data_IF_071351233886
#
_entry.id   IF_071351233886
#
_cell.length_a   1.000
_cell.length_b   1.000
_cell.length_c   1.000
_cell.angle_alpha   90.00
_cell.angle_beta   90.00
_cell.angle_gamma   90.00
#
_symmetry.space_group_name_H-M   'P 1'
#
loop_
_entity.id
_entity.type
_entity.pdbx_description
1 polymer ?
#
# COMPACT_ATOMS: atom_id res chain seq x y z
N UNK A 1 65.44 -34.26 19.85
CA UNK A 1 64.67 -33.31 20.17
C UNK A 1 64.58 -32.29 19.50
N UNK A 2 63.17 -32.53 18.34
CA UNK A 2 63.02 -31.92 17.05
C UNK A 2 61.57 -31.67 16.55
N UNK A 3 61.01 -32.54 17.41
CA UNK A 3 59.37 -32.42 17.15
C UNK A 3 58.21 -31.84 18.11
N UNK A 4 58.57 -31.13 18.98
CA UNK A 4 57.43 -30.46 20.22
C UNK A 4 57.39 -28.75 19.33
N UNK A 5 57.70 -28.65 18.52
CA UNK A 5 57.60 -27.20 17.85
C UNK A 5 56.52 -27.35 16.67
N UNK A 6 56.70 -28.52 15.79
CA UNK A 6 55.81 -28.53 15.03
C UNK A 6 54.16 -28.83 14.74
N UNK A 7 53.66 -29.16 16.44
CA UNK A 7 51.98 -29.18 16.10
C UNK A 7 51.72 -28.37 17.24
N UNK A 8 50.09 -27.89 17.17
CA UNK A 8 49.69 -27.33 18.20
C UNK A 8 49.40 -27.93 19.23
N UNK A 9 49.48 -27.30 19.89
CA UNK A 9 49.27 -28.02 22.05
C UNK A 9 48.43 -27.80 22.54
N UNK A 10 46.84 -27.40 21.54
CA UNK A 10 45.79 -26.66 21.94
C UNK A 10 44.68 -28.09 22.03
N UNK A 11 45.02 -29.16 21.62
CA UNK A 11 44.55 -30.53 21.02
C UNK A 11 43.64 -30.48 19.92
N UNK A 12 44.17 -29.75 18.94
CA UNK A 12 43.33 -29.14 17.51
C UNK A 12 43.73 -30.16 16.67
N UNK A 13 42.71 -31.27 15.95
CA UNK A 13 42.85 -32.13 15.05
C UNK A 13 42.60 -31.96 13.78
N UNK A 14 43.14 -31.51 12.37
CA UNK A 14 42.74 -31.71 10.86
C UNK A 14 42.12 -32.67 11.00
N UNK A 15 41.28 -32.53 9.53
CA UNK A 15 39.75 -33.20 8.88
C UNK A 15 40.45 -34.88 8.45
N UNK A 16 41.56 -35.55 9.04
CA UNK A 16 41.85 -36.69 9.38
C UNK A 16 42.21 -36.84 10.36
N UNK A 17 41.63 -36.42 11.65
CA UNK A 17 42.16 -36.57 13.17
C UNK A 17 43.08 -36.52 13.30
N UNK A 18 44.29 -36.14 12.72
CA UNK A 18 45.77 -35.57 13.16
C UNK A 18 46.13 -34.80 14.19
N UNK A 19 46.77 -34.73 14.56
CA UNK A 19 47.14 -33.25 15.65
C UNK A 19 47.53 -32.67 14.42
N UNK A 20 47.05 -31.03 14.30
CA UNK A 20 47.45 -29.97 13.89
C UNK A 20 48.12 -29.53 13.90
N UNK A 21 48.80 -29.23 12.46
CA UNK A 21 50.66 -28.47 11.92
C UNK A 21 50.58 -27.08 12.22
N UNK A 22 51.37 -26.48 13.25
CA UNK A 22 51.00 -24.88 14.02
C UNK A 22 51.15 -24.29 12.17
N UNK A 23 52.22 -24.89 11.60
CA UNK A 23 52.98 -23.99 10.34
C UNK A 23 51.84 -24.35 8.96
N UNK A 24 50.68 -25.44 8.99
CA UNK A 24 50.14 -25.28 8.09
C UNK A 24 48.45 -24.82 8.77
N UNK A 25 48.40 -24.65 10.08
CA UNK A 25 46.73 -24.94 10.52
C UNK A 25 46.33 -23.49 11.45
N UNK A 26 46.84 -22.05 10.92
CA UNK A 26 46.82 -20.83 11.87
C UNK A 26 46.94 -19.96 11.79
N UNK A 27 47.09 -19.48 10.34
CA UNK A 27 47.44 -17.88 10.05
C UNK A 27 46.07 -17.76 9.02
N UNK A 28 46.53 -16.31 8.38
CA UNK A 28 45.70 -15.44 7.28
C UNK A 28 44.71 -16.67 6.70
N UNK A 29 45.67 -17.40 6.20
CA UNK A 29 44.89 -18.60 5.03
C UNK A 29 43.44 -19.02 5.40
N UNK A 30 42.90 -19.24 6.04
CA UNK A 30 41.30 -19.31 6.69
C UNK A 30 40.66 -18.03 6.08
N UNK A 31 40.98 -16.97 6.23
CA UNK A 31 40.47 -15.88 5.75
C UNK A 31 40.34 -15.66 4.49
N UNK A 32 40.33 -15.82 3.31
CA UNK A 32 39.83 -16.02 2.03
C UNK A 32 38.66 -16.84 1.81
N UNK A 33 38.77 -18.25 2.78
CA UNK A 33 37.84 -18.64 2.67
C UNK A 33 36.56 -18.32 3.47
N UNK A 34 36.13 -17.60 4.60
CA UNK A 34 35.62 -16.91 5.44
C UNK A 34 34.77 -16.06 4.67
N UNK A 35 36.03 -15.20 4.01
CA UNK A 35 35.44 -14.15 3.10
C UNK A 35 35.19 -14.50 1.99
N UNK A 36 35.23 -15.23 1.39
CA UNK A 36 34.61 -16.32 -0.19
C UNK A 36 33.01 -16.10 0.53
N UNK A 37 33.02 -16.92 1.72
CA UNK A 37 31.60 -17.45 1.72
C UNK A 37 30.85 -16.02 2.41
N UNK A 38 31.63 -14.95 2.73
CA UNK A 38 30.52 -14.26 3.29
C UNK A 38 30.41 -12.66 2.31
N UNK A 39 31.35 -13.32 0.86
CA UNK A 39 31.00 -12.26 -0.08
C UNK A 39 29.59 -12.83 -0.87
N UNK A 40 29.65 -14.47 -1.12
CA UNK A 40 28.89 -15.21 -1.34
C UNK A 40 27.36 -14.87 -1.23
N UNK A 41 27.77 -15.09 0.57
CA UNK A 41 26.24 -14.87 1.34
C UNK A 41 25.94 -13.12 1.08
N UNK A 42 26.56 -12.60 0.99
CA UNK A 42 25.85 -10.87 0.46
C UNK A 42 25.39 -11.22 -0.69
N UNK A 43 26.03 -11.62 -1.86
CA UNK A 43 25.79 -11.30 -3.28
C UNK A 43 24.61 -12.94 -3.07
N UNK A 44 23.94 -14.03 -2.15
CA UNK A 44 23.07 -14.65 -2.67
C UNK A 44 21.77 -13.62 -1.76
N UNK A 45 22.12 -13.21 -1.09
CA UNK A 45 21.18 -11.59 -0.38
C UNK A 45 20.66 -10.73 -1.33
N UNK A 46 21.82 -10.24 -1.94
CA UNK A 46 21.48 -9.07 -2.90
C UNK A 46 20.97 -9.27 -4.35
N UNK A 47 20.84 -10.82 -4.73
CA UNK A 47 19.95 -11.26 -5.89
C UNK A 47 18.51 -11.42 -5.01
N UNK A 48 18.56 -12.29 -3.65
CA UNK A 48 17.09 -12.47 -3.47
C UNK A 48 16.47 -11.38 -3.16
N UNK A 49 17.26 -9.95 -2.58
CA UNK A 49 16.17 -8.82 -2.41
C UNK A 49 15.98 -8.15 -3.74
N UNK A 50 17.20 -8.15 -4.62
CA UNK A 50 16.49 -7.69 -6.15
C UNK A 50 15.36 -8.20 -6.79
N UNK A 51 15.47 -9.97 -6.71
CA UNK A 51 14.35 -10.47 -6.76
C UNK A 51 12.64 -9.99 -6.09
N UNK A 52 12.90 -9.35 -4.81
CA UNK A 52 11.66 -9.10 -3.79
C UNK A 52 11.33 -7.93 -4.93
N UNK A 53 12.13 -6.85 -4.80
CA UNK A 53 12.14 -5.51 -5.53
C UNK A 53 11.71 -5.66 -6.71
N UNK A 54 12.04 -6.12 -7.93
CA UNK A 54 11.47 -6.70 -9.40
C UNK A 54 9.98 -7.40 -8.97
N UNK A 55 9.41 -8.03 -8.13
CA UNK A 55 8.19 -8.42 -8.20
C UNK A 55 7.45 -7.57 -7.63
N UNK A 56 7.85 -6.94 -6.71
CA UNK A 56 7.23 -5.36 -6.11
C UNK A 56 7.05 -4.87 -6.92
N UNK A 57 7.63 -4.33 -8.23
CA UNK A 57 7.45 -3.29 -9.48
C UNK A 57 6.75 -4.03 -10.40
N UNK A 58 6.99 -5.50 -10.66
CA UNK A 58 5.72 -5.95 -11.30
C UNK A 58 4.38 -6.04 -11.31
N UNK A 59 4.32 -6.22 -9.50
CA UNK A 59 2.65 -6.02 -9.40
C UNK A 59 2.42 -5.12 -9.37
N UNK A 60 3.04 -3.66 -8.69
CA UNK A 60 2.44 -2.54 -8.99
C UNK A 60 2.21 -1.95 -10.21
N UNK A 61 3.08 -2.43 -11.00
CA UNK A 61 2.81 -1.58 -12.66
C UNK A 61 1.51 -2.62 -13.17
N UNK A 62 1.60 -3.81 -12.78
CA UNK A 62 0.53 -4.74 -13.75
C UNK A 62 -0.83 -4.17 -12.74
N UNK A 63 -1.18 -4.51 -11.57
CA UNK A 63 -2.33 -4.53 -10.88
C UNK A 63 -3.39 -3.56 -11.18
N UNK A 64 -2.62 -1.78 -11.41
CA UNK A 64 -3.94 -1.05 -11.83
C UNK A 64 -4.31 -1.19 -13.10
N UNK A 65 -3.50 -1.80 -13.88
CA UNK A 65 -3.24 -1.38 -15.59
C UNK A 65 -4.37 -3.07 -15.98
N UNK A 66 -4.17 -4.37 -15.66
CA UNK A 66 -4.86 -5.47 -15.59
C UNK A 66 -6.94 -5.08 -15.85
N UNK A 67 -7.06 -4.49 -14.61
CA UNK A 67 -8.39 -4.22 -14.71
C UNK A 67 -9.13 -3.19 -15.62
N UNK A 68 -8.10 -1.93 -15.60
CA UNK A 68 -8.47 -0.84 -16.61
C UNK A 68 -8.69 -1.66 -17.91
N UNK A 69 -7.44 -2.47 -18.26
CA UNK A 69 -7.65 -2.52 -19.91
C UNK A 69 -8.73 -3.59 -19.74
N UNK A 70 -9.18 -4.60 -18.83
CA UNK A 70 -10.43 -5.45 -19.32
C UNK A 70 -11.34 -4.66 -18.98
N UNK A 71 -11.58 -3.60 -18.17
CA UNK A 71 -13.12 -2.61 -18.24
C UNK A 71 -13.19 -2.05 -19.57
N UNK A 72 -11.81 -1.76 -20.57
CA UNK A 72 -11.45 -0.79 -21.66
C UNK A 72 -12.35 -1.87 -23.13
N UNK A 73 -12.55 -3.19 -22.49
CA UNK A 73 -12.62 -4.29 -23.92
C UNK A 73 -14.28 -3.83 -23.65
N UNK A 74 -15.25 -3.17 -22.87
CA UNK A 74 -16.54 -3.52 -23.22
C UNK A 74 -16.99 -2.03 -23.42
N UNK A 75 -18.24 -1.57 -23.71
CA UNK A 75 -19.04 -0.35 -24.14
C UNK A 75 -19.53 0.22 -23.83
N UNK A 76 -19.19 1.09 -22.17
CA UNK A 76 -20.24 1.70 -21.21
C UNK A 76 -21.60 2.06 -22.25
N UNK A 77 -21.70 2.79 -23.66
CA UNK A 77 -22.70 2.91 -24.51
C UNK A 77 -23.93 2.15 -24.39
N UNK A 78 -23.54 0.56 -24.47
CA UNK A 78 -23.98 -0.35 -25.01
C UNK A 78 -24.93 -0.98 -23.35
N UNK A 79 -25.98 -0.79 -23.24
CA UNK A 79 -26.61 -1.18 -21.89
C UNK A 79 -26.66 -3.38 -22.33
N UNK A 80 -26.03 -3.87 -22.96
CA UNK A 80 -26.05 -5.12 -23.07
C UNK A 80 -24.17 -4.92 -22.50
N UNK A 81 -23.63 -4.55 -23.48
CA UNK A 81 -22.28 -4.81 -22.90
C UNK A 81 -21.81 -4.54 -21.64
N UNK A 82 -22.36 -3.13 -21.23
CA UNK A 82 -22.21 -3.17 -19.87
C UNK A 82 -23.15 -3.53 -19.00
N UNK A 83 -23.64 -4.80 -18.96
CA UNK A 83 -24.32 -6.02 -17.96
C UNK A 83 -23.47 -7.04 -18.58
N UNK A 84 -22.27 -7.08 -19.61
CA UNK A 84 -21.58 -8.48 -19.63
C UNK A 84 -19.95 -7.80 -19.10
N UNK A 85 -19.68 -6.57 -19.25
CA UNK A 85 -18.91 -6.16 -18.02
C UNK A 85 -19.32 -5.98 -16.39
N UNK A 86 -20.04 -6.28 -15.88
CA UNK A 86 -20.46 -6.29 -14.53
C UNK A 86 -20.24 -7.81 -14.31
N UNK A 87 -20.71 -8.78 -15.20
CA UNK A 87 -20.64 -10.38 -15.19
C UNK A 87 -19.08 -10.80 -14.87
N UNK A 88 -18.22 -9.66 -15.84
CA UNK A 88 -16.81 -10.09 -15.89
C UNK A 88 -16.14 -9.98 -14.54
N UNK A 89 -16.43 -8.65 -14.03
CA UNK A 89 -15.91 -8.08 -12.78
C UNK A 89 -16.00 -9.37 -11.89
N UNK A 90 -17.21 -9.47 -11.67
CA UNK A 90 -17.91 -10.74 -10.76
C UNK A 90 -17.08 -12.36 -10.87
N UNK A 91 -17.33 -12.77 -11.87
CA UNK A 91 -16.23 -13.65 -12.63
C UNK A 91 -14.91 -13.31 -11.76
N UNK A 92 -14.28 -12.38 -12.19
CA UNK A 92 -12.49 -11.81 -12.31
C UNK A 92 -12.26 -11.72 -10.65
N UNK A 93 -13.35 -11.46 -9.61
CA UNK A 93 -12.81 -11.03 -8.35
C UNK A 93 -13.06 -12.28 -7.24
N UNK A 94 -14.41 -13.48 -8.02
CA UNK A 94 -14.06 -14.66 -7.75
C UNK A 94 -13.23 -15.62 -7.98
N UNK A 95 -12.66 -15.60 -9.15
CA UNK A 95 -11.19 -16.13 -9.31
C UNK A 95 -10.19 -15.82 -8.14
N UNK A 96 -9.69 -14.38 -8.08
CA UNK A 96 -9.05 -13.82 -7.10
C UNK A 96 -8.94 -14.09 -5.81
N UNK A 97 -10.33 -14.91 -5.43
CA UNK A 97 -10.96 -15.12 -3.94
C UNK A 97 -10.16 -17.00 -4.35
N UNK A 98 -10.83 -17.36 -5.32
CA UNK A 98 -10.37 -18.94 -4.94
C UNK A 98 -8.67 -19.05 -5.44
N UNK A 99 -8.34 -18.34 -5.25
CA UNK A 99 -6.68 -18.00 -6.12
C UNK A 99 -5.84 -17.53 -4.77
N UNK A 100 -6.22 -16.93 -4.27
CA UNK A 100 -6.20 -17.06 -2.63
C UNK A 100 -6.18 -17.68 -1.79
N UNK A 101 -7.26 -18.61 -1.48
CA UNK A 101 -7.50 -19.09 -0.77
C UNK A 101 -6.63 -20.93 -1.32
N UNK A 102 -6.48 -20.74 -2.65
CA UNK A 102 -5.41 -21.96 -3.30
C UNK A 102 -4.06 -21.57 -2.50
N UNK A 103 -3.32 -20.22 -3.11
CA UNK A 103 -2.42 -19.99 -2.46
C UNK A 103 -1.85 -19.85 -0.62
N UNK A 104 -3.02 -19.70 -0.27
CA UNK A 104 -2.72 -20.04 0.96
C UNK A 104 -3.09 -20.97 1.89
N UNK A 105 -3.06 -21.92 1.26
CA UNK A 105 -3.47 -22.89 1.55
C UNK A 105 -2.51 -24.27 1.17
N UNK A 106 -2.89 -24.24 -0.49
CA UNK A 106 -1.55 -25.46 -1.49
C UNK A 106 -0.22 -25.14 -1.71
N UNK A 107 -0.42 -23.78 -1.95
CA UNK A 107 0.96 -23.31 -2.13
C UNK A 107 2.05 -23.03 -1.24
N UNK A 108 1.38 -22.72 0.27
CA UNK A 108 2.26 -22.80 1.70
C UNK A 108 2.48 -24.11 2.26
N UNK A 109 1.36 -24.90 1.73
CA UNK A 109 1.61 -26.41 2.35
C UNK A 109 3.04 -27.07 1.07
N UNK A 110 3.54 -26.74 -0.22
CA UNK A 110 4.53 -27.20 -0.93
C UNK A 110 5.55 -26.28 -0.31
N UNK A 111 5.40 -25.50 -0.23
CA UNK A 111 6.86 -24.51 0.37
C UNK A 111 7.34 -24.74 1.75
N UNK A 112 6.57 -25.81 2.58
CA UNK A 112 6.60 -25.80 4.08
C UNK A 112 6.76 -28.06 3.72
N UNK A 113 6.87 -28.64 3.07
CA UNK A 113 6.64 -29.64 3.08
C UNK A 113 7.81 -30.53 1.77
N UNK A 114 7.96 -29.82 0.46
CA UNK A 114 8.22 -30.19 -0.45
C UNK A 114 9.66 -29.37 -0.42
N UNK A 115 9.41 -27.74 -0.59
CA UNK A 115 10.61 -26.99 -0.10
C UNK A 115 10.51 -25.63 -1.25
N UNK A 116 11.13 -24.83 -0.87
CA UNK A 116 10.88 -23.14 -1.26
C UNK A 116 11.31 -23.04 -2.78
N UNK A 117 12.33 -23.90 -3.54
CA UNK A 117 12.64 -24.31 -5.13
C UNK A 117 10.91 -24.67 -5.68
N UNK A 118 9.93 -25.33 -5.08
CA UNK A 118 9.03 -25.68 -6.20
C UNK A 118 7.52 -24.76 -5.94
N UNK A 119 7.73 -24.11 -4.53
CA UNK A 119 7.10 -22.83 -4.10
C UNK A 119 6.85 -21.18 -4.64
N UNK A 120 8.52 -21.43 -5.49
CA UNK A 120 8.23 -20.32 -6.41
C UNK A 120 8.29 -20.21 -7.85
N UNK A 121 9.09 -21.60 -8.31
CA UNK A 121 9.14 -22.30 -9.24
C UNK A 121 7.24 -22.30 -10.03
N UNK A 122 6.41 -22.46 -9.25
CA UNK A 122 5.25 -22.90 -9.61
C UNK A 122 4.20 -21.60 -9.97
N UNK A 123 4.47 -20.52 -9.37
CA UNK A 123 3.57 -19.04 -9.81
C UNK A 123 4.76 -18.40 -10.58
N UNK A 124 5.79 -18.51 -10.93
CA UNK A 124 6.86 -18.43 -11.58
C UNK A 124 6.46 -19.55 -13.58
N UNK A 125 5.87 -20.29 -13.30
CA UNK A 125 5.20 -20.90 -14.35
C UNK A 125 4.08 -19.90 -14.83
N UNK A 126 3.33 -20.46 -14.05
CA UNK A 126 2.03 -19.74 -13.91
C UNK A 126 2.01 -18.57 -14.96
N UNK A 127 2.77 -17.31 -14.09
CA UNK A 127 2.84 -16.02 -14.54
C UNK A 127 3.61 -16.03 -16.26
N UNK A 128 4.33 -17.51 -16.75
CA UNK A 128 4.72 -16.93 -17.91
C UNK A 128 3.79 -17.75 -18.84
N UNK A 129 3.28 -18.26 -18.38
CA UNK A 129 1.61 -18.75 -19.17
C UNK A 129 0.74 -17.50 -19.54
N UNK A 130 0.22 -17.09 -18.27
CA UNK A 130 -0.42 -15.90 -18.74
C UNK A 130 -0.28 -14.39 -19.30
N UNK A 131 1.66 -14.51 -19.10
CA UNK A 131 2.38 -13.51 -20.06
C UNK A 131 1.80 -13.90 -21.44
N UNK A 132 1.67 -15.53 -21.89
CA UNK A 132 2.13 -15.92 -23.10
C UNK A 132 0.31 -15.60 -23.62
N UNK A 133 -0.23 -16.35 -22.99
CA UNK A 133 -1.90 -16.25 -23.24
C UNK A 133 -2.22 -14.78 -23.89
N UNK A 134 -2.02 -13.35 -23.03
CA UNK A 134 -2.18 -12.28 -22.71
C UNK A 134 -1.64 -11.77 -24.14
N UNK A 135 -0.39 -11.92 -24.49
CA UNK A 135 0.67 -11.35 -25.93
C UNK A 135 -0.40 -12.14 -26.91
N UNK A 136 -0.59 -13.31 -26.98
CA UNK A 136 -1.89 -14.40 -28.07
C UNK A 136 -2.77 -13.76 -28.33
N UNK A 137 -3.43 -12.70 -27.46
CA UNK A 137 -4.77 -12.29 -27.56
C UNK A 137 -4.86 -10.56 -28.30
N UNK A 138 -3.43 -10.20 -28.37
CA UNK A 138 -3.02 -8.73 -28.54
C UNK A 138 -4.00 -8.12 -29.80
N UNK A 139 -4.12 -9.27 -31.23
CA UNK A 139 -5.09 -8.76 -31.99
C UNK A 139 -6.56 -8.87 -31.91
N UNK A 140 -7.07 -8.74 -31.13
CA UNK A 140 -8.37 -9.11 -30.47
C UNK A 140 -8.88 -7.53 -29.37
N UNK A 141 -7.65 -7.27 -29.11
CA UNK A 141 -8.01 -6.52 -28.49
C UNK A 141 -8.62 -5.04 -28.51
N UNK A 142 -9.27 -4.41 -28.01
CA UNK A 142 -9.51 -2.68 -28.44
C UNK A 142 -9.13 -1.88 -27.42
N UNK A 143 -8.36 -1.26 -28.16
CA UNK A 143 -7.14 -0.38 -27.07
C UNK A 143 -7.87 1.20 -27.26
N UNK A 144 -7.77 1.94 -25.94
CA UNK A 144 -8.68 3.37 -25.80
C UNK A 144 -6.92 4.25 -26.63
N UNK A 145 -7.48 5.12 -26.36
CA UNK A 145 -6.78 6.32 -27.30
C UNK A 145 -6.02 6.92 -25.99
N UNK A 146 -4.76 7.44 -26.37
CA UNK A 146 -3.92 8.08 -25.35
C UNK A 146 -5.03 8.92 -24.57
N UNK A 147 -5.73 8.77 -23.45
CA UNK A 147 -6.15 10.29 -22.43
C UNK A 147 -4.84 10.97 -22.23
N UNK A 148 -4.43 11.94 -22.38
CA UNK A 148 -3.43 12.87 -21.93
C UNK A 148 -3.25 12.68 -20.24
N UNK A 149 -2.71 12.88 -19.57
CA UNK A 149 -2.29 12.37 -18.22
C UNK A 149 -2.56 13.79 -17.06
N UNK A 150 -3.81 13.16 -16.33
CA UNK A 150 -3.83 14.37 -15.10
C UNK A 150 -3.09 14.46 -14.90
N UNK A 151 -1.70 13.93 -14.15
CA UNK A 151 -0.47 14.10 -13.44
C UNK A 151 0.36 15.63 -13.89
N UNK A 152 -0.16 15.81 -15.37
CA UNK A 152 0.65 16.77 -16.33
C UNK A 152 -0.22 18.06 -15.73
N UNK A 153 -1.24 17.97 -15.84
CA UNK A 153 -2.42 19.28 -15.24
C UNK A 153 -2.23 19.55 -14.16
N UNK A 154 -2.11 18.70 -12.83
CA UNK A 154 -1.55 18.99 -11.40
C UNK A 154 -0.17 19.96 -12.04
N UNK A 155 0.90 19.68 -12.17
CA UNK A 155 1.68 20.09 -12.28
C UNK A 155 2.20 21.28 -12.74
N UNK A 156 1.20 21.13 -13.84
CA UNK A 156 1.09 22.65 -14.91
C UNK A 156 0.48 23.65 -13.95
N UNK A 157 -0.83 23.46 -13.35
CA UNK A 157 -1.40 24.14 -12.20
C UNK A 157 -0.65 24.86 -11.07
N UNK A 158 0.11 24.06 -10.82
CA UNK A 158 0.86 24.43 -9.54
C UNK A 158 2.21 25.32 -9.85
N UNK A 159 2.95 24.76 -10.93
CA UNK A 159 3.90 25.85 -11.66
C UNK A 159 3.32 27.32 -12.41
N UNK A 160 2.11 27.66 -12.51
CA UNK A 160 1.65 28.40 -12.72
C UNK A 160 1.07 29.03 -11.95
N UNK A 161 0.68 28.62 -10.60
CA UNK A 161 0.26 29.68 -9.37
C UNK A 161 1.63 29.81 -9.02
N UNK A 162 3.04 28.89 -8.68
CA UNK A 162 4.18 29.96 -8.38
C UNK A 162 4.66 30.62 -8.82
N UNK A 163 4.63 30.78 -10.17
CA UNK A 163 5.33 31.78 -11.00
C UNK A 163 4.53 32.72 -10.82
N UNK A 164 3.28 32.96 -10.74
CA UNK A 164 1.91 34.26 -10.42
C UNK A 164 1.76 34.52 -8.78
N UNK A 165 3.07 33.78 -7.77
CA UNK A 165 2.84 34.13 -6.58
C UNK A 165 2.51 35.17 -6.28
N UNK A 166 2.97 36.18 -6.61
CA UNK A 166 2.95 37.66 -6.71
C UNK A 166 1.77 38.51 -7.40
N UNK A 167 1.13 37.87 -8.04
CA UNK A 167 -0.31 38.51 -8.41
C UNK A 167 -1.10 38.55 -7.54
N UNK A 168 -1.85 40.01 -7.13
CA UNK A 168 -3.19 39.91 -6.16
C UNK A 168 -4.22 39.67 -7.72
N UNK A 169 -5.09 38.89 -6.31
CA UNK A 169 -6.41 38.14 -6.89
C UNK A 169 -7.41 38.92 -6.21
N UNK A 170 -9.10 39.07 -6.99
CA UNK A 170 -10.10 39.47 -5.58
C UNK A 170 -9.88 38.69 -4.23
N UNK A 171 -10.29 39.31 -3.00
CA UNK A 171 -9.86 38.49 -1.66
C UNK A 171 -11.35 37.76 -1.30
N UNK A 172 -11.20 36.59 -1.72
CA UNK A 172 -12.32 35.43 -1.40
C UNK A 172 -11.62 34.08 -0.19
N UNK A 173 -12.21 34.29 0.65
CA UNK A 173 -12.05 33.47 1.96
C UNK A 173 -12.07 31.94 1.65
N UNK A 174 -11.62 31.41 0.53
CA UNK A 174 -10.81 29.80 0.32
C UNK A 174 -9.77 29.66 0.70
N UNK A 175 -9.80 28.32 1.37
CA UNK A 175 -8.94 27.64 1.95
C UNK A 175 -6.99 27.55 0.85
N UNK A 176 -8.07 27.23 -0.60
CA UNK A 176 -6.99 27.16 -1.78
C UNK A 176 -6.66 28.59 -2.38
N UNK A 177 -6.90 29.59 -2.15
CA UNK A 177 -7.06 31.00 -3.05
C UNK A 177 -5.72 31.13 -3.78
N UNK A 178 -4.82 30.42 -2.87
CA UNK A 178 -3.50 30.64 -3.70
C UNK A 178 -3.26 29.95 -5.15
N UNK A 179 -3.99 29.28 -5.18
CA UNK A 179 -4.22 28.46 -6.71
C UNK A 179 -4.68 29.08 -7.91
N UNK A 180 -5.77 29.94 -7.28
CA UNK A 180 -6.86 31.15 -8.55
C UNK A 180 -5.81 31.96 -9.13
N UNK A 181 -4.51 31.72 -8.31
CA UNK A 181 -3.29 32.97 -9.21
C UNK A 181 -3.39 32.34 -10.76
N UNK A 182 -3.17 30.96 -10.55
CA UNK A 182 -3.09 30.55 -12.26
C UNK A 182 -3.81 31.20 -13.08
N UNK A 183 -5.39 30.78 -13.21
CA UNK A 183 -6.16 31.52 -13.73
C UNK A 183 -6.18 32.81 -14.64
N UNK A 184 -5.10 34.05 -13.65
CA UNK A 184 -5.34 35.48 -13.75
C UNK A 184 -4.60 35.88 -14.60
N UNK A 185 -5.11 36.53 -16.01
CA UNK A 185 -4.36 36.94 -16.97
C UNK A 185 -3.22 37.83 -17.36
N UNK A 186 -2.00 37.93 -17.05
CA UNK A 186 -0.76 38.94 -17.06
C UNK A 186 -0.56 39.43 -18.56
N UNK A 187 -0.26 40.41 -18.82
CA UNK A 187 0.45 41.19 -19.97
C UNK A 187 1.27 40.29 -20.73
N UNK A 188 2.08 39.76 -19.88
CA UNK A 188 3.45 38.62 -20.17
C UNK A 188 2.58 37.33 -21.07
N UNK A 189 1.35 37.08 -20.67
CA UNK A 189 1.08 35.76 -21.30
C UNK A 189 0.84 36.32 -22.74
N UNK A 190 -0.13 37.46 -23.06
CA UNK A 190 -0.40 37.31 -24.75
C UNK A 190 0.28 38.10 -25.83
N UNK A 191 2.05 38.10 -25.30
CA UNK A 191 2.60 38.34 -26.09
C UNK A 191 3.58 37.47 -27.59
N UNK A 192 2.49 35.73 -27.30
CA UNK A 192 3.06 35.05 -28.01
C UNK A 192 2.30 34.38 -29.17
N UNK A 193 1.12 34.85 -29.22
CA UNK A 193 -0.24 34.28 -29.70
C UNK A 193 -0.81 33.00 -29.36
N UNK A 194 0.23 32.09 -28.78
CA UNK A 194 -0.73 30.36 -28.31
C UNK A 194 -0.27 30.77 -26.34
N UNK A 195 -1.73 30.32 -26.14
CA UNK A 195 -1.28 30.58 -24.42
C UNK A 195 -0.45 28.86 -24.09
N UNK A 196 0.61 29.39 -23.38
CA UNK A 196 1.18 28.12 -22.74
C UNK A 196 0.90 27.70 -21.75
N UNK A 197 0.33 26.34 -21.71
CA UNK A 197 -0.31 25.52 -20.43
C UNK A 197 -0.17 25.76 -19.04
N UNK A 198 1.05 25.75 -19.04
CA UNK A 198 2.16 25.46 -18.16
C UNK A 198 2.59 27.34 -17.46
N UNK A 199 2.11 28.22 -17.82
CA UNK A 199 1.87 29.84 -16.60
C UNK A 199 0.31 30.26 -16.96
N UNK A 200 -0.59 30.04 -17.95
CA UNK A 200 -1.88 30.54 -17.62
C UNK A 200 -2.90 29.00 -17.20
N UNK A 201 -3.45 28.60 -16.35
CA UNK A 201 -4.35 27.25 -16.63
C UNK A 201 -5.97 28.21 -16.34
N UNK A 202 -6.56 27.28 -16.80
CA UNK A 202 -8.55 27.28 -16.66
C UNK A 202 -8.60 27.13 -15.49
N UNK A 203 -9.87 27.82 -15.10
CA UNK A 203 -10.65 27.77 -13.94
C UNK A 203 -11.02 26.52 -13.77
N UNK A 204 -11.28 25.41 -14.66
CA UNK A 204 -11.66 24.06 -14.42
C UNK A 204 -10.62 23.14 -13.99
N UNK A 205 -9.49 23.59 -14.76
CA UNK A 205 -8.13 22.74 -13.98
C UNK A 205 -8.07 23.13 -12.52
N UNK A 206 -8.01 24.41 -11.77
CA UNK A 206 -7.45 24.75 -10.60
C UNK A 206 -8.88 24.20 -10.22
N UNK A 207 -10.09 24.04 -10.00
CA UNK A 207 -10.84 23.24 -9.06
C UNK A 207 -10.91 21.96 -9.02
N UNK A 208 -10.27 21.30 -10.55
CA UNK A 208 -9.50 19.96 -10.25
C UNK A 208 -8.82 19.61 -9.48
N UNK A 209 -7.68 20.53 -9.43
CA UNK A 209 -6.48 19.88 -8.84
C UNK A 209 -6.92 20.84 -7.25
N UNK A 210 -7.91 21.54 -6.61
CA UNK A 210 -8.07 21.80 -5.71
C UNK A 210 -8.66 20.44 -4.74
N UNK A 211 -9.64 20.13 -5.59
CA UNK A 211 -10.64 19.06 -5.84
C UNK A 211 -9.65 17.74 -5.37
N UNK A 212 -8.55 17.76 -5.85
CA UNK A 212 -7.60 16.63 -5.61
C UNK A 212 -6.68 16.88 -4.17
N UNK A 213 -6.41 18.26 -4.04
CA UNK A 213 -5.98 18.49 -2.55
C UNK A 213 -6.09 18.23 -1.55
N UNK A 214 -8.09 18.28 -1.71
CA UNK A 214 -9.08 17.73 -0.64
C UNK A 214 -8.52 16.61 -0.15
N UNK A 215 -8.72 15.75 -1.14
CA UNK A 215 -8.52 13.89 -1.50
C UNK A 215 -7.40 13.73 -0.81
N UNK A 216 -6.39 14.60 -1.45
CA UNK A 216 -5.14 13.89 -0.46
C UNK A 216 -4.76 13.80 0.94
N UNK A 217 -5.93 15.01 1.62
CA UNK A 217 -5.98 14.65 2.96
C UNK A 217 -6.45 13.33 3.79
N UNK A 218 -7.27 12.98 3.21
CA UNK A 218 -8.19 11.28 3.30
C UNK A 218 -7.39 10.73 2.96
N UNK A 219 -6.14 10.61 1.40
CA UNK A 219 -5.53 9.83 1.83
C UNK A 219 -4.33 9.49 2.24
N UNK A 220 -3.71 10.80 3.24
CA UNK A 220 -2.53 11.16 4.28
C UNK A 220 -3.47 9.95 6.00
N UNK A 221 -4.78 10.32 5.91
CA UNK A 221 -5.53 9.85 7.02
C UNK A 221 -5.15 8.45 6.80
N UNK A 222 -6.16 7.92 5.18
CA UNK A 222 -5.76 6.05 5.30
C UNK A 222 -4.27 5.55 4.99
N UNK A 223 -3.32 6.40 4.95
CA UNK A 223 -2.14 5.84 5.01
C UNK A 223 -1.59 5.53 6.29
N UNK A 224 -1.85 6.31 7.34
CA UNK A 224 -1.81 6.53 8.77
C UNK A 224 -2.41 5.46 9.57
N UNK A 225 -3.86 4.53 9.18
CA UNK A 225 -4.15 3.69 9.41
C UNK A 225 -3.83 2.36 9.15
N UNK A 226 -3.17 2.56 7.84
CA UNK A 226 -2.81 1.35 7.71
C UNK A 226 -1.56 1.21 8.51
N UNK A 227 -0.26 2.51 8.99
CA UNK A 227 0.75 2.04 9.86
C UNK A 227 0.38 1.70 10.73
N UNK A 228 -0.68 2.15 11.29
CA UNK A 228 -1.29 1.77 12.90
C UNK A 228 -1.77 0.10 12.71
N UNK A 229 -2.22 -0.36 11.93
CA UNK A 229 -2.80 -1.44 11.51
C UNK A 229 -1.29 -2.41 11.95
N UNK A 230 -0.55 -1.94 11.05
CA UNK A 230 0.79 -3.04 11.10
C UNK A 230 1.33 -3.04 12.17
N UNK A 231 1.64 -2.35 13.40
CA UNK A 231 1.73 -1.72 14.36
C UNK A 231 1.02 -2.83 15.42
N UNK A 232 -0.40 -2.53 14.80
CA UNK A 232 -1.43 -3.28 16.31
C UNK A 232 -0.72 -4.34 15.55
N UNK A 233 -1.20 -5.21 14.63
CA UNK A 233 -0.64 -6.30 14.52
C UNK A 233 0.59 -7.04 15.04
N UNK A 234 1.78 -6.67 14.74
CA UNK A 234 3.09 -7.11 15.45
C UNK A 234 2.96 -7.12 17.05
N UNK A 235 2.37 -5.62 17.28
CA UNK A 235 1.93 -6.13 18.91
C UNK A 235 0.99 -7.24 18.97
N UNK A 236 -0.37 -7.73 18.73
CA UNK A 236 -0.62 -8.48 18.85
C UNK A 236 -0.03 -9.91 18.59
N UNK A 237 0.81 -10.60 17.65
CA UNK A 237 1.66 -11.69 17.28
C UNK A 237 2.75 -11.51 18.07
N UNK A 238 3.36 -10.81 18.84
CA UNK A 238 3.93 -10.95 20.01
C UNK A 238 3.97 -11.32 21.10
N UNK A 239 2.71 -10.87 21.82
CA UNK A 239 2.00 -10.77 22.94
C UNK A 239 1.59 -12.02 23.17
N UNK A 240 0.73 -12.57 21.79
CA UNK A 240 -0.22 -13.92 21.32
C UNK A 240 0.85 -15.52 22.13
N UNK A 241 -0.27 -16.06 22.63
CA UNK A 241 0.26 -17.46 22.42
C UNK A 241 0.77 -18.45 21.65
N UNK A 242 1.43 -19.04 21.17
CA UNK A 242 2.13 -19.61 20.30
C UNK A 242 0.90 -20.36 19.37
N UNK A 243 0.08 -21.03 20.30
CA UNK A 243 -1.00 -22.33 19.86
C UNK A 243 -2.37 -21.06 19.20
N UNK A 244 -2.35 -19.73 19.85
CA UNK A 244 -3.06 -18.84 19.62
C UNK A 244 -3.27 -17.54 18.59
N UNK A 245 -2.06 -17.59 17.83
CA UNK A 245 -1.96 -16.47 17.15
C UNK A 245 -2.67 -16.26 16.07
N UNK A 246 -3.47 -17.18 15.16
CA UNK A 246 -4.20 -17.15 14.52
C UNK A 246 -5.43 -17.12 14.36
N UNK A 247 -5.91 -17.08 15.84
CA UNK A 247 -7.52 -16.91 16.32
C UNK A 247 -7.60 -15.43 16.80
N UNK A 248 -6.00 -14.80 17.52
CA UNK A 248 -6.11 -13.17 17.69
C UNK A 248 -5.80 -12.39 16.27
N UNK A 249 -5.33 -13.03 15.25
CA UNK A 249 -5.31 -12.59 13.94
C UNK A 249 -6.81 -12.56 13.23
N UNK A 250 -7.67 -13.17 13.42
CA UNK A 250 -8.88 -13.42 12.52
C UNK A 250 -9.92 -12.56 14.15
N UNK A 251 -9.67 -12.76 15.40
CA UNK A 251 -10.48 -11.15 16.05
C UNK A 251 -10.11 -10.19 15.49
N UNK A 252 -8.80 -9.49 16.06
CA UNK A 252 -8.60 -8.32 15.53
C UNK A 252 -9.12 -8.16 14.36
N UNK A 253 -9.67 -8.41 12.98
CA UNK A 253 -10.13 -8.65 11.99
C UNK A 253 -11.44 -8.36 11.82
N UNK A 254 -12.05 -9.35 12.88
CA UNK A 254 -13.79 -9.07 13.09
C UNK A 254 -14.19 -8.05 14.16
N UNK A 255 -12.90 -7.58 14.70
CA UNK A 255 -13.31 -6.16 15.24
C UNK A 255 -13.30 -4.81 14.14
N UNK A 256 -12.66 -5.56 13.25
CA UNK A 256 -13.08 -3.81 12.18
C UNK A 256 -14.23 -4.27 11.46
N UNK A 257 -14.69 -5.22 11.18
CA UNK A 257 -15.79 -5.83 10.55
C UNK A 257 -17.09 -5.34 11.68
N UNK A 258 -16.88 -5.50 12.97
CA UNK A 258 -17.57 -4.54 14.12
C UNK A 258 -17.37 -3.65 14.32
N UNK A 259 -16.75 -2.87 14.04
CA UNK A 259 -16.85 -1.20 13.90
C UNK A 259 -16.92 -0.79 12.91
N UNK A 260 -17.14 -1.23 11.71
CA UNK A 260 -17.94 -0.67 10.49
C UNK A 260 -19.52 -0.87 10.67
N UNK A 261 -20.12 -2.18 11.38
CA UNK A 261 -20.85 -1.99 11.52
C UNK A 261 -22.20 -1.20 12.38
N UNK A 262 -20.86 -1.13 13.73
CA UNK A 262 -21.04 -0.08 14.87
C UNK A 262 -21.20 1.35 14.39
N UNK A 263 -20.41 1.71 13.37
CA UNK A 263 -20.68 2.95 12.13
C UNK A 263 -21.50 3.35 11.83
N UNK A 264 -22.14 2.33 11.17
CA UNK A 264 -23.47 2.51 10.71
C UNK A 264 -24.47 2.15 11.40
N UNK A 265 -24.58 1.87 11.83
CA UNK A 265 -25.86 1.54 13.44
C UNK A 265 -25.83 3.28 14.46
N UNK A 266 -24.59 3.82 14.57
CA UNK A 266 -24.32 5.17 14.96
C UNK A 266 -25.03 5.82 13.91
N UNK A 267 -24.63 5.78 12.68
CA UNK A 267 -25.20 6.79 11.74
C UNK A 267 -26.72 7.00 11.83
N UNK A 268 -26.89 5.16 12.04
CA UNK A 268 -28.59 5.49 11.56
C UNK A 268 -29.12 6.03 12.89
N UNK A 269 -29.03 5.99 14.06
CA UNK A 269 -29.05 6.39 14.81
C UNK A 269 -29.45 8.31 15.17
N UNK A 270 -28.04 8.95 14.66
CA UNK A 270 -28.17 10.28 14.47
C UNK A 270 -28.82 10.25 13.52
N UNK A 271 -29.09 9.69 12.60
CA UNK A 271 -30.46 10.32 11.52
C UNK A 271 -31.41 10.35 12.02
N UNK A 272 -31.80 9.29 12.76
CA UNK A 272 -33.40 8.58 13.13
C UNK A 272 -33.32 10.42 14.68
N UNK A 273 -32.64 10.33 15.31
CA UNK A 273 -32.53 11.59 16.27
C UNK A 273 -32.76 13.14 15.77
N UNK A 274 -31.69 13.33 14.45
CA UNK A 274 -31.69 14.65 14.26
C UNK A 274 -32.77 15.10 13.48
N UNK A 275 -33.73 14.01 12.44
CA UNK A 275 -34.80 14.19 12.23
C UNK A 275 -36.09 14.12 12.64
N UNK A 276 -36.67 13.93 14.26
CA UNK A 276 -37.26 13.92 14.84
C UNK A 276 -38.06 15.45 14.68
N UNK A 277 -37.81 16.16 14.81
CA UNK A 277 -37.85 18.19 14.91
C UNK A 277 -38.39 18.35 13.60
N UNK A 278 -38.41 17.48 12.44
CA UNK A 278 -38.59 18.28 11.15
C UNK A 278 -37.87 19.02 10.34
N UNK A 279 -36.94 18.91 11.95
CA UNK A 279 -34.96 19.70 10.80
C UNK A 279 -34.22 18.69 9.70
N UNK A 280 -33.60 19.47 8.80
CA UNK A 280 -32.71 18.27 7.59
C UNK A 280 -32.33 17.80 8.31
N UNK A 281 -32.09 17.25 9.96
CA UNK A 281 -30.68 16.80 10.34
C UNK A 281 -29.96 17.02 10.46
N UNK A 282 -28.71 15.88 11.03
CA UNK A 282 -27.51 16.55 11.02
C UNK A 282 -26.39 15.98 10.13
N UNK A 283 -27.31 14.99 9.02
CA UNK A 283 -26.92 13.86 7.74
C UNK A 283 -28.05 14.06 7.07
N UNK A 284 -27.96 15.60 6.43
CA UNK A 284 -28.97 15.33 5.11
C UNK A 284 -28.37 15.20 3.41
N UNK A 285 -29.32 14.93 2.80
CA UNK A 285 -29.14 14.26 1.19
C UNK A 285 -28.00 15.82 0.81
N UNK A 286 -28.72 17.01 0.88
CA UNK A 286 -28.10 18.01 0.96
C UNK A 286 -26.92 18.65 1.99
N UNK A 287 -25.74 18.47 2.21
CA UNK A 287 -24.70 18.60 2.72
C UNK A 287 -24.52 19.66 2.81
N UNK A 288 -25.53 20.89 2.13
CA UNK A 288 -25.03 22.47 2.24
C UNK A 288 -26.20 23.37 3.50
N UNK A 289 -27.04 22.07 3.85
CA UNK A 289 -27.58 22.20 4.26
C UNK A 289 -27.97 21.67 6.10
N UNK A 290 -26.90 20.53 6.18
CA UNK A 290 -26.90 19.93 7.33
C UNK A 290 -25.80 20.67 8.25
N UNK A 291 -26.51 20.04 9.36
CA UNK A 291 -25.58 20.61 10.82
C UNK A 291 -24.10 19.58 10.86
N UNK A 292 -23.66 19.28 9.64
CA UNK A 292 -22.65 18.22 9.68
C UNK A 292 -21.42 18.11 10.68
N UNK A 293 -21.00 19.34 11.21
CA UNK A 293 -20.70 19.40 12.24
C UNK A 293 -20.56 19.47 13.46
N UNK A 294 -21.33 18.97 13.86
CA UNK A 294 -22.24 18.31 15.30
C UNK A 294 -22.00 16.92 15.08
N UNK A 295 -22.24 16.42 14.40
CA UNK A 295 -21.74 15.03 13.76
C UNK A 295 -20.17 14.48 14.29
N UNK A 296 -19.35 15.31 13.82
CA UNK A 296 -17.96 15.21 14.12
C UNK A 296 -17.62 15.79 15.59
N UNK A 297 -18.63 16.75 16.27
CA UNK A 297 -18.25 16.84 17.66
C UNK A 297 -18.57 15.66 18.34
N UNK A 298 -20.10 15.27 17.93
CA UNK A 298 -20.02 13.61 18.45
C UNK A 298 -19.21 12.62 18.81
N UNK A 299 -18.32 12.36 17.33
CA UNK A 299 -17.17 11.50 17.06
C UNK A 299 -16.11 12.00 18.02
N UNK A 300 -15.50 13.09 18.25
CA UNK A 300 -14.45 13.49 18.91
C UNK A 300 -14.68 13.31 19.85
N UNK A 301 -16.15 13.49 20.67
CA UNK A 301 -16.12 13.09 22.07
C UNK A 301 -16.33 11.60 22.57
N UNK A 302 -16.96 10.88 21.32
CA UNK A 302 -16.60 9.43 21.46
C UNK A 302 -15.32 8.77 21.27
N UNK A 303 -14.07 9.65 20.88
CA UNK A 303 -13.20 9.11 20.88
C UNK A 303 -12.15 9.74 21.76
N UNK A 304 -12.50 10.39 22.58
CA UNK A 304 -11.94 11.16 24.04
C UNK A 304 -12.49 9.95 24.79
N UNK A 305 -14.17 9.67 25.25
CA UNK A 305 -13.97 8.26 25.71
C UNK A 305 -13.05 7.02 25.75
N UNK A 306 -13.06 6.64 24.56
CA UNK A 306 -12.39 5.54 23.92
C UNK A 306 -11.58 5.76 24.47
N UNK A 307 -10.28 7.41 24.68
CA UNK A 307 -8.88 7.18 24.86
C UNK A 307 -8.65 6.87 26.25
N UNK A 308 -10.26 7.35 26.88
CA UNK A 308 -10.20 7.40 28.23
C UNK A 308 -9.86 5.49 29.49
N UNK A 309 -10.81 4.72 28.31
CA UNK A 309 -11.34 3.63 28.45
C UNK A 309 -9.73 2.85 27.86
N UNK A 310 -9.16 3.11 26.88
CA UNK A 310 -8.26 2.68 26.69
C UNK A 310 -6.92 2.91 27.76
N UNK A 311 -6.54 4.34 28.15
CA UNK A 311 -5.45 4.35 29.34
C UNK A 311 -6.27 3.26 30.85
N UNK A 312 -7.36 3.60 30.67
CA UNK A 312 -8.12 2.83 32.55
C UNK A 312 -7.09 1.17 31.76
N UNK A 313 -7.54 0.42 30.85
CA UNK A 313 -7.06 -0.97 30.42
C UNK A 313 -5.99 -0.97 30.14
N UNK A 314 -5.33 0.11 29.29
CA UNK A 314 -3.64 -0.47 29.50
C UNK A 314 -2.89 -0.25 30.95
N UNK A 315 -3.23 0.48 32.00
CA UNK A 315 -3.15 0.37 33.01
C UNK A 315 -3.00 -1.16 33.77
N UNK A 316 -3.98 -2.20 33.72
CA UNK A 316 -4.35 -3.24 34.22
C UNK A 316 -3.31 -4.13 33.51
N UNK A 317 -2.98 -3.74 32.37
CA UNK A 317 -2.09 -4.62 30.88
C UNK A 317 -0.83 -5.10 31.71
N UNK A 318 -0.17 -6.28 31.71
CA UNK A 318 1.09 -6.84 31.94
C UNK A 318 1.67 -7.25 30.93
N UNK A 319 2.71 -6.58 30.64
CA UNK A 319 3.56 -7.29 29.89
C UNK A 319 4.16 -8.60 30.17
N UNK A 320 3.89 -9.57 28.76
CA UNK A 320 4.88 -10.87 28.80
C UNK A 320 6.84 -10.49 28.67
N UNK A 321 7.25 -10.61 29.09
CA UNK A 321 8.30 -10.71 29.49
C UNK A 321 9.38 -11.71 28.64
N UNK A 322 10.35 -10.59 27.72
CA UNK A 322 10.69 -11.59 26.81
C UNK A 322 11.63 -12.96 27.32
N UNK A 323 11.97 -14.13 26.85
CA UNK A 323 12.47 -14.96 27.50
C UNK A 323 14.13 -14.08 27.09
N UNK A 324 15.10 -14.14 27.90
CA UNK A 324 16.62 -13.72 28.18
C UNK A 324 16.95 -15.08 27.43
#
# INVERSE_FOLDING_TARGET
MAEEGIYKKDGTTDFRNKPAVKHKTGTWKTCPYILGNCICYKFYIGVFFLGLYLIALGTGGIKPCVSSFGADQFDDSDETEKKHKSSFFNWFYFSINIGTLVASSVLVWIQTNIGWGWGFGIPAVAMAIAVVSFFSGTKLYRNQRPGGSPLTRIFQVMVASVGKARVEVPNDKSLLHFFDKAAVVTSNDQTKGSINPWKLCTITQIEEHKSIIRLLLIWATGCAEVFTFIGQLEFFYGQAPDAMRSLCSALSLTTAALGNYLSTFLVNIVADFSTRDGDYGWIPDNLNYGHLHYFFWLLAVLSVLNLGVYFMVARWYTFKKAPI
#
